data_IF_279902155037
#
_entry.id   IF_279902155037
#
_cell.length_a   1.000
_cell.length_b   1.000
_cell.length_c   1.000
_cell.angle_alpha   90.00
_cell.angle_beta   90.00
_cell.angle_gamma   90.00
#
_symmetry.space_group_name_H-M   'P 1'
#
loop_
_entity.id
_entity.type
_entity.pdbx_description
1 polymer ?
#
# COMPACT_ATOMS: atom_id res chain seq x y z
N UNK A 1 -16.81 -26.33 -4.25
CA UNK A 1 -16.56 -25.10 -3.26
C UNK A 1 -17.20 -24.15 -4.08
N UNK A 2 -18.03 -23.45 -3.75
CA UNK A 2 -18.60 -22.56 -4.19
C UNK A 2 -17.96 -21.10 -4.35
N UNK A 3 -17.26 -20.35 -5.09
CA UNK A 3 -16.51 -19.15 -5.22
C UNK A 3 -17.14 -18.44 -5.29
N UNK A 4 -17.09 -17.12 -5.22
CA UNK A 4 -17.89 -16.02 -5.85
C UNK A 4 -16.51 -15.20 -6.66
N UNK A 5 -16.83 -14.66 -7.75
CA UNK A 5 -15.99 -14.18 -9.17
C UNK A 5 -16.26 -13.12 -8.88
N UNK A 6 -14.84 -11.53 -8.73
CA UNK A 6 -15.52 -10.57 -9.15
C UNK A 6 -14.84 -9.85 -10.31
N UNK A 7 -15.46 -9.46 -11.02
CA UNK A 7 -14.64 -8.53 -12.38
C UNK A 7 -14.48 -7.54 -12.12
N UNK A 8 -12.60 -7.09 -11.48
CA UNK A 8 -12.79 -5.02 -11.32
C UNK A 8 -12.99 -4.01 -12.30
N UNK A 9 -13.29 -4.79 -13.44
CA UNK A 9 -13.95 -3.62 -14.64
C UNK A 9 -15.36 -3.32 -14.05
N UNK A 10 -16.06 -4.27 -13.43
CA UNK A 10 -17.76 -4.11 -12.92
C UNK A 10 -17.59 -3.32 -12.31
N UNK A 11 -16.67 -2.96 -11.44
CA UNK A 11 -16.72 -2.28 -10.24
C UNK A 11 -16.24 -1.11 -10.22
N UNK A 12 -16.80 0.21 -9.20
CA UNK A 12 -16.28 1.37 -9.15
C UNK A 12 -14.59 1.12 -8.04
N UNK A 13 -14.05 1.94 -8.33
CA UNK A 13 -12.81 1.84 -7.80
C UNK A 13 -12.15 1.50 -6.25
N UNK A 14 -13.50 2.32 -5.62
CA UNK A 14 -13.20 2.60 -4.48
C UNK A 14 -13.72 1.37 -3.44
N UNK A 15 -14.48 0.33 -4.21
CA UNK A 15 -15.04 -0.67 -4.23
C UNK A 15 -13.87 -2.19 -4.45
N UNK A 16 -13.16 -1.87 -5.50
CA UNK A 16 -12.02 -2.67 -5.56
C UNK A 16 -10.77 -2.31 -4.78
N UNK A 17 -10.52 -1.10 -4.44
CA UNK A 17 -9.45 -0.57 -3.31
C UNK A 17 -10.02 -1.26 -1.51
N UNK A 18 -11.25 -1.21 -1.35
CA UNK A 18 -12.04 -1.83 -0.44
C UNK A 18 -11.80 -3.50 -0.28
N UNK A 19 -11.58 -4.16 -1.08
CA UNK A 19 -11.46 -5.66 -1.48
C UNK A 19 -10.40 -5.85 -1.32
N UNK A 20 -9.31 -5.16 -1.87
CA UNK A 20 -7.79 -5.29 -1.96
C UNK A 20 -7.40 -4.93 -0.55
N UNK A 21 -7.86 -3.56 0.12
CA UNK A 21 -7.33 -3.34 1.41
C UNK A 21 -7.84 -4.45 2.44
N UNK A 22 -9.27 -5.42 2.18
CA UNK A 22 -9.81 -6.25 3.14
C UNK A 22 -9.24 -7.67 3.22
N UNK A 23 -8.98 -7.95 1.84
CA UNK A 23 -8.25 -9.26 1.48
C UNK A 23 -7.17 -9.53 1.79
N UNK A 24 -6.39 -8.42 1.48
CA UNK A 24 -4.28 -8.19 1.46
C UNK A 24 -4.12 -8.16 3.20
N UNK A 25 -4.18 -8.96 4.22
CA UNK A 25 -4.12 -8.99 5.04
C UNK A 25 -3.06 -9.88 5.95
N UNK A 26 -2.22 -9.81 7.47
CA UNK A 26 -2.15 -8.78 7.83
C UNK A 26 -1.24 -7.71 7.12
N UNK A 27 -1.05 -6.67 6.81
CA UNK A 27 -0.50 -5.19 6.05
C UNK A 27 0.70 -4.88 7.21
N UNK A 28 1.94 -4.63 6.97
CA UNK A 28 2.83 -3.54 7.85
C UNK A 28 2.75 -2.65 7.27
N UNK A 29 3.07 -1.51 8.25
CA UNK A 29 2.78 -0.48 8.46
C UNK A 29 4.05 0.04 8.25
N UNK A 30 4.95 1.01 6.97
CA UNK A 30 6.05 2.16 7.28
C UNK A 30 5.31 3.18 7.27
N UNK A 31 6.44 4.13 8.28
CA UNK A 31 6.50 5.35 8.85
C UNK A 31 7.49 5.67 8.56
N UNK A 32 6.72 6.35 7.31
CA UNK A 32 8.08 7.48 6.38
C UNK A 32 8.21 8.88 6.76
N UNK A 33 9.46 9.43 7.04
CA UNK A 33 9.47 10.73 7.30
C UNK A 33 10.38 11.33 6.27
N UNK A 34 9.99 12.63 6.18
CA UNK A 34 10.75 13.11 4.71
C UNK A 34 10.91 14.72 5.11
N UNK A 35 11.96 15.49 4.92
CA UNK A 35 11.84 17.02 4.65
C UNK A 35 11.35 17.45 3.39
N UNK A 36 10.85 19.02 3.62
CA UNK A 36 10.58 19.68 2.78
C UNK A 36 11.58 20.52 1.92
N UNK A 37 11.43 20.71 1.07
CA UNK A 37 12.57 22.16 0.43
C UNK A 37 12.43 23.02 0.93
N UNK A 38 12.14 22.97 2.08
CA UNK A 38 12.22 24.79 3.42
C UNK A 38 12.32 24.06 4.18
N UNK A 39 12.40 23.01 4.59
CA UNK A 39 13.13 22.50 5.70
C UNK A 39 12.17 21.85 7.06
N UNK A 40 11.24 21.94 6.39
CA UNK A 40 9.97 21.49 7.21
C UNK A 40 9.69 19.65 7.24
N UNK A 41 10.04 19.08 8.51
CA UNK A 41 9.23 17.69 8.81
C UNK A 41 8.24 17.17 8.42
N UNK A 42 8.04 16.08 7.91
CA UNK A 42 6.63 15.45 7.60
C UNK A 42 6.89 14.02 7.85
N UNK A 43 5.92 13.20 8.41
CA UNK A 43 5.83 12.00 8.94
C UNK A 43 4.71 11.44 8.74
N UNK A 44 4.52 10.25 7.80
CA UNK A 44 3.19 9.39 7.59
C UNK A 44 2.92 7.94 7.39
N UNK A 45 2.26 7.00 7.72
CA UNK A 45 1.93 6.42 7.75
C UNK A 45 1.52 5.12 6.26
N UNK A 46 2.28 4.25 5.80
CA UNK A 46 1.96 3.79 4.52
C UNK A 46 1.81 1.90 4.96
N UNK A 47 0.62 1.61 4.68
CA UNK A 47 0.22 0.21 4.57
C UNK A 47 0.46 -0.55 3.25
N UNK A 48 1.09 -0.15 2.03
CA UNK A 48 0.66 -0.40 0.98
C UNK A 48 2.61 -0.74 0.73
N UNK A 49 3.28 -1.75 1.46
CA UNK A 49 4.30 -1.64 1.48
C UNK A 49 5.38 -3.28 2.34
N UNK A 50 6.44 -3.22 1.74
CA UNK A 50 6.62 -4.68 1.36
C UNK A 50 8.54 -4.67 1.46
N UNK A 51 9.46 -5.88 1.75
CA UNK A 51 10.65 -6.09 1.76
C UNK A 51 10.65 -6.17 0.12
N UNK A 52 11.39 -5.87 -0.43
CA UNK A 52 12.09 -6.48 -2.42
C UNK A 52 12.84 -7.15 -2.33
N UNK A 53 14.53 -6.66 -1.64
CA UNK A 53 15.64 -7.64 -1.60
C UNK A 53 16.05 -7.46 -0.50
N UNK A 54 17.18 -8.38 -0.12
CA UNK A 54 18.36 -8.23 0.93
C UNK A 54 19.60 -7.91 0.54
N UNK A 55 19.92 -8.33 -0.45
CA UNK A 55 21.11 -8.35 -1.38
C UNK A 55 21.03 -7.75 -2.82
N UNK A 56 20.97 -6.09 -2.93
CA UNK A 56 21.69 -5.18 -2.07
C UNK A 56 19.48 -5.17 -1.14
N UNK A 57 19.96 -4.66 0.10
CA UNK A 57 18.63 -4.71 0.63
C UNK A 57 17.32 -3.12 0.07
N UNK A 58 16.51 -3.56 -0.51
CA UNK A 58 15.65 -2.93 -1.29
C UNK A 58 13.99 -3.58 -0.53
N UNK A 59 13.26 -1.90 -0.72
CA UNK A 59 12.26 -1.90 0.09
C UNK A 59 11.12 -1.15 -1.25
N UNK A 60 10.00 -1.57 -1.05
CA UNK A 60 9.04 -0.73 -1.58
C UNK A 60 7.86 -0.08 -0.82
N UNK A 61 7.41 1.41 -1.07
CA UNK A 61 6.51 1.57 -0.47
C UNK A 61 5.99 2.31 -2.01
N UNK A 62 4.18 2.26 -2.05
CA UNK A 62 3.67 2.78 -2.56
C UNK A 62 2.53 4.07 -1.70
N UNK A 63 3.34 5.10 -2.47
CA UNK A 63 2.42 6.49 -2.24
C UNK A 63 0.97 6.54 -2.92
N UNK A 64 -0.03 7.28 -2.17
CA UNK A 64 -1.45 7.15 -2.86
C UNK A 64 -0.96 8.81 -4.15
N UNK A 65 -2.10 8.50 -5.30
CA UNK A 65 -2.18 9.42 -6.08
C UNK A 65 -3.44 9.80 -6.35
#
# INVERSE_FOLDING_TARGET
>A
MNYKTIDPADNHWRQNYRLLVGSVVPRPIAWVSTISADGHANLAPFSFFTCVGHDPPLLSISVGV
#
